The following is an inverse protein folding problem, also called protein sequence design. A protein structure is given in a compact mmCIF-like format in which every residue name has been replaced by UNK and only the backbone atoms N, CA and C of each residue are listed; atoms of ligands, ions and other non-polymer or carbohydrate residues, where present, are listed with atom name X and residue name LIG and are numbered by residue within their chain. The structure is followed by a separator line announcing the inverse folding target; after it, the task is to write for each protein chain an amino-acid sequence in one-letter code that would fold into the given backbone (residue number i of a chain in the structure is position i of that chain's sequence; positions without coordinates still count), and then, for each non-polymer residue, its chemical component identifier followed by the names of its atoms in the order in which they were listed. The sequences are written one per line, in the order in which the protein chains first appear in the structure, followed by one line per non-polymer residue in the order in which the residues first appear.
data_IF_464539464611
#
_entry.id   IF_464539464611
#
_cell.length_a   1.000
_cell.length_b   1.000
_cell.length_c   1.000
_cell.angle_alpha   90.00
_cell.angle_beta   90.00
_cell.angle_gamma   90.00
#
_symmetry.space_group_name_H-M   'P 1'
#
loop_
_entity.id
_entity.type
_entity.pdbx_description
1 polymer ?
#
# COMPACT_ATOMS: atom_id res chain seq x y z
N UNK A 1 0.97 2.52 4.82
CA UNK A 1 0.85 1.39 5.46
C UNK A 1 1.09 2.34 7.06
N UNK A 2 0.48 1.35 7.83
CA UNK A 2 -0.03 1.85 9.17
C UNK A 2 0.07 0.74 10.19
N UNK A 3 0.65 0.75 11.43
CA UNK A 3 0.92 0.02 12.14
C UNK A 3 0.33 0.10 13.39
N UNK A 4 -0.95 -1.36 13.60
CA UNK A 4 -1.93 -0.95 14.68
C UNK A 4 -1.83 -2.06 15.68
N UNK A 5 -2.10 -1.21 16.98
CA UNK A 5 -1.72 -2.61 18.15
C UNK A 5 -3.01 -2.00 19.07
N UNK A 6 -3.52 -3.21 20.04
CA UNK A 6 -4.25 -2.91 21.29
C UNK A 6 -3.24 -2.62 22.28
N UNK A 7 -3.38 -1.38 22.23
CA UNK A 7 -2.93 -0.80 23.55
C UNK A 7 -3.54 0.76 24.55
N UNK A 8 -3.42 0.65 25.58
CA UNK A 8 -4.19 1.54 26.38
C UNK A 8 -5.86 1.62 26.21
N UNK A 9 -6.51 0.12 26.10
CA UNK A 9 -7.91 -0.20 26.09
C UNK A 9 -8.29 0.44 24.95
N UNK A 10 -7.33 0.69 24.10
CA UNK A 10 -7.87 1.28 22.59
C UNK A 10 -7.12 0.61 21.42
N UNK A 11 -7.04 1.17 20.40
CA UNK A 11 -6.48 0.78 18.53
C UNK A 11 -5.65 2.11 18.96
N UNK A 12 -3.97 1.64 19.15
CA UNK A 12 -3.29 2.66 18.57
C UNK A 12 -2.04 2.45 17.39
N UNK A 13 -1.43 3.56 16.29
CA UNK A 13 -0.12 3.51 16.09
C UNK A 13 0.47 3.62 16.49
N UNK A 14 1.93 2.56 16.63
CA UNK A 14 2.88 2.03 16.72
C UNK A 14 3.74 1.68 16.29
N UNK A 15 5.01 1.66 16.52
CA UNK A 15 6.55 0.72 15.59
C UNK A 15 7.24 0.31 16.67
N UNK A 16 6.70 -1.18 16.45
CA UNK A 16 7.39 -2.23 17.56
C UNK A 16 7.67 -3.06 16.88
N UNK A 17 8.67 -4.01 17.86
CA UNK A 17 9.12 -5.47 16.92
C UNK A 17 7.74 -6.70 17.85
N UNK A 18 7.15 -6.37 18.65
CA UNK A 18 6.29 -6.62 19.82
C UNK A 18 4.99 -6.75 20.24
N UNK A 19 5.40 -5.55 20.91
CA UNK A 19 4.00 -5.12 21.93
C UNK A 19 4.15 -3.21 22.07
N UNK A 20 2.93 -2.66 21.42
CA UNK A 20 3.36 -1.54 21.68
C UNK A 20 3.21 -1.19 23.29
N UNK A 21 3.80 0.52 23.69
CA UNK A 21 4.21 0.54 24.53
C UNK A 21 4.36 2.32 24.53
N UNK A 22 4.90 2.96 25.69
CA UNK A 22 5.04 4.76 25.59
C UNK A 22 6.16 4.72 25.33
N UNK A 23 7.06 4.10 24.47
CA UNK A 23 8.05 4.61 23.79
C UNK A 23 7.73 4.35 22.43
N UNK A 24 6.61 3.57 21.68
CA UNK A 24 6.38 3.26 20.46
C UNK A 24 5.25 3.66 20.18
N UNK A 25 4.47 3.99 21.29
CA UNK A 25 2.97 4.37 20.80
C UNK A 25 3.19 6.12 19.97
N UNK A 26 2.15 6.38 19.18
CA UNK A 26 2.71 7.33 18.17
C UNK A 26 0.87 8.03 18.90
N UNK A 27 0.26 7.36 18.25
CA UNK A 27 -1.15 8.25 18.88
C UNK A 27 -2.44 7.06 18.89
N UNK A 28 -3.50 7.38 19.06
CA UNK A 28 -5.02 6.41 18.85
C UNK A 28 -4.57 6.42 17.44
N UNK A 29 -5.09 5.30 16.88
CA UNK A 29 -5.57 5.41 15.16
C UNK A 29 -6.89 5.89 15.22
N UNK A 30 -7.66 6.09 15.73
CA UNK A 30 -8.66 7.11 15.42
C UNK A 30 -8.89 8.56 14.97
N UNK A 31 -7.41 9.46 15.42
CA UNK A 31 -7.46 10.78 14.89
C UNK A 31 -6.61 10.26 13.18
N UNK A 32 -5.77 9.77 12.87
CA UNK A 32 -5.22 9.58 12.07
C UNK A 32 -6.29 9.05 10.92
N UNK A 33 -7.11 7.82 11.40
CA UNK A 33 -8.01 7.46 10.27
C UNK A 33 -9.47 8.10 10.05
N UNK A 34 -9.57 9.52 11.36
CA UNK A 34 -10.62 10.59 10.94
C UNK A 34 -10.21 11.55 9.81
N UNK A 35 -8.95 11.98 9.77
CA UNK A 35 -7.73 12.48 8.87
C UNK A 35 -8.42 11.94 7.42
N UNK A 36 -8.34 10.93 7.50
CA UNK A 36 -8.63 10.01 5.91
C UNK A 36 -9.99 9.81 5.30
N UNK A 37 -11.19 9.89 6.93
CA UNK A 37 -12.12 10.09 6.59
C UNK A 37 -12.41 11.92 5.98
N UNK A 38 -12.19 12.38 6.69
CA UNK A 38 -12.44 14.17 6.22
C UNK A 38 -11.81 14.00 4.91
N UNK A 39 -10.55 13.77 4.72
CA UNK A 39 -9.85 13.81 3.69
C UNK A 39 -10.78 13.30 1.63
N UNK A 40 -11.45 12.09 2.12
CA UNK A 40 -12.11 11.26 1.72
C UNK A 40 -13.57 12.18 0.78
N UNK A 41 -14.01 12.46 2.08
CA UNK A 41 -15.18 13.24 1.62
C UNK A 41 -15.09 14.52 1.40
N UNK A 42 -13.59 15.77 1.76
CA UNK A 42 -13.75 16.50 0.84
C UNK A 42 -12.83 16.36 -0.85
N UNK A 43 -12.67 15.45 -0.76
CA UNK A 43 -12.19 14.68 -2.35
C UNK A 43 -13.33 13.44 -3.08
N UNK A 44 -14.40 13.82 -3.36
CA UNK A 44 -15.11 12.25 -3.93
C UNK A 44 -14.52 12.07 -4.85
N UNK A 45 -13.59 12.05 -5.85
CA UNK A 45 -12.80 11.12 -7.04
C UNK A 45 -11.63 10.94 -6.32
N UNK A 46 -11.37 10.80 -5.74
CA UNK A 46 -10.23 10.19 -5.07
C UNK A 46 -10.26 8.95 -4.21
N UNK A 47 -9.06 7.84 -4.38
CA UNK A 47 -9.11 6.69 -3.40
C UNK A 47 -7.62 7.08 -2.75
N UNK A 48 -8.28 6.01 -1.76
CA UNK A 48 -7.13 5.36 -0.39
C UNK A 48 -7.20 3.88 0.13
N UNK A 49 -5.42 3.62 0.03
CA UNK A 49 -5.73 2.52 0.36
C UNK A 49 -4.93 1.97 1.41
N UNK A 50 -5.52 1.67 2.23
CA UNK A 50 -4.37 1.39 3.74
C UNK A 50 -4.02 0.10 3.25
N UNK A 51 -2.85 -0.14 3.99
CA UNK A 51 -2.24 -1.58 4.56
C UNK A 51 -1.87 -1.33 5.90
N UNK A 52 -2.51 -1.85 6.96
CA UNK A 52 -2.09 -2.50 7.70
C UNK A 52 -1.49 -3.59 8.42
N UNK A 53 -0.37 -3.53 8.74
CA UNK A 53 0.75 -4.32 9.45
C UNK A 53 -0.07 -4.36 10.99
N UNK A 54 -0.74 -5.20 11.32
CA UNK A 54 -1.97 -5.35 12.41
C UNK A 54 -1.87 -6.74 13.54
N UNK A 55 -1.45 -5.66 14.38
CA UNK A 55 -0.99 -6.38 15.63
C UNK A 55 -1.91 -6.73 16.44
N UNK A 56 -3.64 -6.26 16.18
CA UNK A 56 -4.79 -6.24 17.01
C UNK A 56 -5.28 -7.69 17.37
N UNK A 57 -5.40 -8.17 18.85
CA UNK A 57 -6.14 -9.57 19.20
C UNK A 57 -7.76 -9.21 19.82
N UNK A 58 -7.98 -7.40 20.03
CA UNK A 58 -9.46 -7.63 20.73
C UNK A 58 -10.32 -7.97 19.67
N UNK A 59 -11.58 -8.49 20.32
CA UNK A 59 -12.77 -8.72 19.03
C UNK A 59 -13.36 -7.52 17.91
N UNK A 60 -13.32 -7.74 17.06
CA UNK A 60 -13.94 -6.57 16.57
C UNK A 60 -13.67 -5.33 16.38
N UNK A 61 -11.83 -5.34 16.48
CA UNK A 61 -11.05 -3.88 16.91
C UNK A 61 -10.88 -3.01 15.53
N UNK A 62 -10.58 -3.80 14.83
CA UNK A 62 -10.62 -3.51 13.17
C UNK A 62 -12.14 -2.66 13.02
N UNK A 63 -13.23 -3.88 12.99
CA UNK A 63 -14.24 -3.24 12.66
C UNK A 63 -15.13 -2.17 13.53
N UNK A 64 -14.82 -2.31 14.80
CA UNK A 64 -15.24 -1.07 15.37
C UNK A 64 -14.61 0.37 15.09
N UNK A 65 -12.93 0.28 14.62
CA UNK A 65 -12.71 1.64 14.23
C UNK A 65 -12.94 1.64 13.21
N UNK A 66 -12.71 1.41 12.10
CA UNK A 66 -13.57 1.37 11.43
C UNK A 66 -14.77 2.38 11.33
N UNK A 67 -16.00 2.00 11.81
CA UNK A 67 -17.46 2.14 12.30
C UNK A 67 -17.40 3.94 13.02
N UNK A 68 -15.99 3.76 13.89
CA UNK A 68 -16.45 5.21 14.59
C UNK A 68 -15.54 6.13 14.18
N UNK A 69 -14.84 5.65 13.37
CA UNK A 69 -13.87 6.41 12.39
C UNK A 69 -14.81 7.47 11.48
N UNK A 70 -16.11 6.32 10.72
CA UNK A 70 -17.00 6.70 9.95
C UNK A 70 -16.51 6.35 8.37
N UNK A 71 -15.61 5.77 8.12
CA UNK A 71 -14.99 5.30 6.86
C UNK A 71 -15.71 3.80 6.32
N UNK A 72 -16.47 3.46 6.99
CA UNK A 72 -17.31 2.02 6.51
C UNK A 72 -18.02 2.17 4.95
N UNK A 73 -18.37 3.67 5.13
CA UNK A 73 -19.54 3.98 3.84
C UNK A 73 -18.54 4.06 2.56
N UNK A 74 -17.15 4.22 2.71
CA UNK A 74 -16.31 4.45 1.44
C UNK A 74 -15.51 3.24 1.42
N UNK A 75 -16.33 1.83 2.10
CA UNK A 75 -14.89 0.81 2.15
C UNK A 75 -15.36 -0.16 0.84
N UNK A 76 -14.15 -0.57 -0.14
CA UNK A 76 -14.25 -1.47 -1.02
C UNK A 76 -14.43 -3.24 -0.58
N UNK A 77 -15.75 -3.80 -0.23
CA UNK A 77 -16.36 -5.15 -0.14
C UNK A 77 -15.22 -6.25 -0.40
N UNK A 78 -14.80 -7.13 0.79
CA UNK A 78 -13.98 -8.22 0.49
C UNK A 78 -14.32 -8.90 -0.73
N UNK A 79 -15.63 -9.55 -0.94
CA UNK A 79 -16.52 -10.11 -1.30
C UNK A 79 -16.58 -9.89 -2.94
N UNK A 80 -16.39 -8.73 -3.13
CA UNK A 80 -16.17 -8.26 -4.68
C UNK A 80 -14.77 -7.70 -4.86
N UNK A 81 -13.78 -7.92 -4.06
CA UNK A 81 -12.15 -8.05 -4.69
C UNK A 81 -11.90 -9.10 -5.72
N UNK A 82 -11.01 -8.31 -6.62
CA UNK A 82 -10.76 -9.69 -7.56
C UNK A 82 -10.15 -10.99 -6.62
N UNK A 83 -10.02 -11.97 -7.61
CA UNK A 83 -9.11 -13.51 -6.91
C UNK A 83 -8.66 -13.69 -8.14
N UNK A 84 -7.76 -14.76 -7.81
CA UNK A 84 -6.61 -15.07 -8.63
C UNK A 84 -6.09 -14.46 -9.91
N UNK A 85 -5.83 -13.51 -9.93
CA UNK A 85 -4.87 -12.35 -10.65
C UNK A 85 -6.36 -11.80 -12.07
N UNK A 86 -7.60 -11.71 -11.54
CA UNK A 86 -8.68 -11.15 -12.29
C UNK A 86 -8.51 -9.85 -11.85
N UNK A 87 -8.60 -8.90 -12.97
CA UNK A 87 -8.37 -7.42 -13.11
C UNK A 87 -9.47 -6.72 -11.75
N UNK A 88 -8.87 -5.59 -11.45
CA UNK A 88 -9.62 -4.69 -10.59
C UNK A 88 -10.66 -3.76 -11.28
N UNK A 89 -11.38 -3.29 -10.01
CA UNK A 89 -12.74 -2.09 -10.93
C UNK A 89 -12.00 -1.17 -11.91
N UNK A 90 -12.38 -1.03 -12.83
CA UNK A 90 -11.88 0.28 -13.38
C UNK A 90 -12.47 1.68 -11.93
N UNK A 91 -11.09 2.52 -11.70
CA UNK A 91 -11.30 3.60 -10.82
C UNK A 91 -12.43 4.48 -11.05
N UNK A 92 -13.11 4.63 -12.03
CA UNK A 92 -14.67 5.64 -12.74
C UNK A 92 -15.43 4.89 -12.06
N UNK A 93 -15.74 3.29 -11.72
CA UNK A 93 -16.51 2.29 -11.04
C UNK A 93 -16.59 2.79 -9.81
N UNK A 94 -14.87 2.58 -8.92
CA UNK A 94 -14.95 2.53 -8.02
C UNK A 94 -15.67 3.93 -6.80
N UNK A 95 -15.11 5.16 -8.20
CA UNK A 95 -15.63 6.02 -7.73
C UNK A 95 -17.42 6.74 -7.32
N UNK A 96 -18.09 6.11 -8.61
CA UNK A 96 -19.64 6.32 -8.56
C UNK A 96 -19.98 5.32 -7.42
N UNK A 97 -19.64 3.68 -7.41
CA UNK A 97 -20.39 3.08 -6.35
C UNK A 97 -19.56 3.71 -4.89
N UNK A 98 -18.96 4.75 -4.78
CA UNK A 98 -18.41 5.34 -3.30
C UNK A 98 -17.74 4.26 -2.62
N UNK A 99 -17.16 3.40 -3.35
CA UNK A 99 -16.09 2.24 -2.49
C UNK A 99 -14.86 2.91 -3.00
N UNK A 100 -14.30 3.82 -2.43
CA UNK A 100 -13.06 4.23 -2.74
C UNK A 100 -11.84 4.36 -1.48
N UNK A 101 -12.34 3.32 -0.50
CA UNK A 101 -11.26 2.90 0.54
C UNK A 101 -10.84 1.27 0.44
N UNK A 102 -9.83 1.10 -0.01
CA UNK A 102 -9.40 -0.57 0.06
C UNK A 102 -8.68 -0.45 1.41
N UNK A 103 -8.99 -1.65 2.30
CA UNK A 103 -8.01 -1.94 3.19
C UNK A 103 -7.30 -3.34 3.12
N UNK A 104 -6.41 -3.60 3.27
CA UNK A 104 -5.36 -4.79 3.91
C UNK A 104 -5.44 -4.79 5.05
N UNK A 105 -5.06 -5.98 5.50
CA UNK A 105 -4.22 -6.95 7.04
C UNK A 105 -3.57 -7.41 6.72
N UNK A 106 -2.30 -7.60 7.52
CA UNK A 106 -1.27 -8.18 7.31
C UNK A 106 -1.97 -9.72 8.37
N UNK A 107 -2.91 -9.72 9.42
CA UNK A 107 -3.33 -10.86 10.13
C UNK A 107 -4.45 -11.22 9.34
N UNK A 108 -4.39 -12.50 8.74
CA UNK A 108 -5.10 -13.58 8.17
C UNK A 108 -6.51 -14.19 8.68
N UNK A 109 -6.63 -13.88 9.80
CA UNK A 109 -8.04 -14.18 10.39
C UNK A 109 -9.06 -12.97 10.46
N UNK A 110 -8.60 -11.89 10.21
CA UNK A 110 -9.38 -11.13 9.80
C UNK A 110 -9.74 -10.58 8.69
N UNK A 111 -9.83 -11.32 7.77
CA UNK A 111 -10.88 -11.56 6.43
C UNK A 111 -12.03 -12.26 6.84
N UNK A 112 -11.50 -13.05 7.50
CA UNK A 112 -13.26 -13.94 7.83
C UNK A 112 -13.90 -13.76 8.92
N UNK A 113 -12.59 -12.45 9.75
CA UNK A 113 -13.92 -12.56 11.20
C UNK A 113 -14.38 -10.87 10.99
N UNK A 114 -13.84 -10.25 10.35
CA UNK A 114 -13.93 -8.81 10.05
C UNK A 114 -14.19 -8.21 8.96
N UNK A 115 -13.89 -9.17 7.60
CA UNK A 115 -14.10 -8.90 6.09
C UNK A 115 -13.03 -7.84 5.72
N UNK A 116 -12.00 -7.51 6.53
CA UNK A 116 -10.80 -7.06 6.09
C UNK A 116 -9.95 -8.26 5.34
N UNK A 117 -9.63 -7.68 3.94
CA UNK A 117 -8.73 -8.54 3.15
C UNK A 117 -7.86 -8.44 4.01
N UNK A 118 -7.06 -9.97 3.79
CA UNK A 118 -5.73 -10.15 4.35
C UNK A 118 -4.78 -10.05 3.05
N UNK A 119 -3.62 -9.46 3.32
CA UNK A 119 -3.05 -8.46 1.73
C UNK A 119 -2.20 -9.53 0.92
N UNK A 120 -2.10 -10.91 1.54
CA UNK A 120 -1.11 -11.91 1.19
C UNK A 120 -2.25 -12.68 -0.12
N UNK A 121 -3.59 -12.25 0.24
CA UNK A 121 -4.54 -13.15 -0.82
C UNK A 121 -4.77 -12.76 -2.34
N UNK A 122 -4.42 -10.98 -1.84
CA UNK A 122 -4.13 -9.95 -3.18
C UNK A 122 -2.88 -9.65 -3.83
N UNK A 123 -2.04 -9.20 -2.71
CA UNK A 123 -0.78 -8.76 -3.56
C UNK A 123 0.36 -9.63 -3.39
N UNK A 124 1.76 -9.73 -4.17
CA UNK A 124 2.79 -10.26 -3.74
C UNK A 124 3.76 -8.80 -3.34
N UNK A 125 4.92 -9.74 -2.48
CA UNK A 125 5.54 -8.34 -1.81
C UNK A 125 7.19 -8.97 -1.77
N UNK A 126 8.17 -7.99 -1.92
CA UNK A 126 9.11 -7.70 -1.53
C UNK A 126 9.74 -7.87 0.02
N UNK A 127 10.82 -8.52 0.41
CA UNK A 127 11.05 -8.25 1.43
C UNK A 127 11.50 -6.76 2.18
N UNK A 128 11.10 -6.51 3.52
CA UNK A 128 11.38 -5.02 4.06
C UNK A 128 12.71 -5.04 4.46
N UNK A 129 12.91 -3.85 5.09
CA UNK A 129 14.38 -3.64 5.66
C UNK A 129 15.29 -3.36 4.77
N UNK A 130 16.66 -4.00 4.74
CA UNK A 130 18.01 -3.61 4.08
C UNK A 130 18.08 -4.52 3.54
N UNK A 131 17.46 -6.07 3.29
CA UNK A 131 17.18 -7.09 2.46
C UNK A 131 16.38 -6.79 0.84
N UNK A 132 15.62 -5.72 1.65
CA UNK A 132 14.43 -5.22 0.46
C UNK A 132 14.97 -4.04 -0.49
N UNK A 133 16.24 -3.76 0.35
CA UNK A 133 16.70 -2.83 -0.52
C UNK A 133 17.96 -3.30 -1.62
N UNK A 134 18.50 -4.40 -1.63
CA UNK A 134 18.66 -5.15 -2.65
C UNK A 134 19.32 -4.81 -4.24
N UNK A 135 19.47 -4.52 -4.40
CA UNK A 135 19.19 -3.97 -6.32
C UNK A 135 20.34 -5.23 -7.22
N UNK A 136 20.53 -6.18 -6.43
CA UNK A 136 21.33 -7.15 -7.34
C UNK A 136 19.72 -8.33 -7.32
N UNK A 137 18.99 -8.77 -6.32
CA UNK A 137 18.47 -9.37 -6.05
C UNK A 137 16.55 -8.87 -5.24
N UNK A 138 15.79 -9.38 -6.24
CA UNK A 138 14.46 -9.24 -5.36
C UNK A 138 13.98 -9.92 -4.35
N UNK A 139 14.56 -10.00 -3.31
CA UNK A 139 14.16 -10.82 -2.05
C UNK A 139 12.40 -11.11 -1.89
N UNK A 140 11.81 -12.42 -1.95
CA UNK A 140 10.62 -12.72 -1.34
C UNK A 140 10.37 -12.46 0.10
N UNK A 141 9.22 -11.76 0.56
CA UNK A 141 8.72 -11.36 1.89
C UNK A 141 8.14 -12.84 2.05
N UNK A 142 8.41 -13.47 3.36
CA UNK A 142 8.47 -14.86 4.11
C UNK A 142 6.91 -15.17 3.82
N UNK A 143 5.91 -14.24 4.36
CA UNK A 143 4.75 -14.74 4.62
C UNK A 143 4.32 -14.20 3.00
N UNK A 144 4.70 -13.58 2.44
CA UNK A 144 4.01 -13.14 0.81
C UNK A 144 4.41 -14.24 0.19
N UNK A 145 2.88 -14.62 -1.16
CA UNK A 145 3.42 -16.26 -2.11
C UNK A 145 4.40 -15.09 -3.19
N UNK A 146 5.27 -16.47 -3.10
CA UNK A 146 6.67 -16.30 -4.37
C UNK A 146 6.07 -14.82 -5.87
N UNK A 147 6.80 -13.44 -5.71
CA UNK A 147 6.89 -12.54 -6.58
C UNK A 147 6.20 -12.48 -8.04
N UNK A 148 6.50 -14.22 -8.46
CA UNK A 148 6.21 -14.49 -9.51
C UNK A 148 4.79 -15.08 -10.10
N UNK A 149 3.89 -15.00 -8.23
CA UNK A 149 2.87 -15.50 -8.82
C UNK A 149 1.41 -14.30 -9.46
N UNK A 150 1.51 -15.34 -10.39
CA UNK A 150 0.10 -13.95 -11.03
C UNK A 150 -1.08 -14.52 -10.66
N UNK A 151 -1.87 -15.40 -9.48
CA UNK A 151 -2.93 -15.61 -8.64
C UNK A 151 -3.04 -14.61 -7.69
N UNK A 152 -1.77 -13.63 -7.61
CA UNK A 152 -2.10 -11.64 -7.00
C UNK A 152 -1.66 -10.78 -7.90
N UNK A 153 -3.20 -10.13 -8.17
CA UNK A 153 -2.75 -9.31 -9.03
C UNK A 153 -1.94 -8.25 -8.75
N UNK A 154 -2.05 -7.60 -7.60
CA UNK A 154 -1.26 -6.41 -7.23
C UNK A 154 -0.04 -6.88 -6.73
N UNK A 155 1.26 -5.93 -6.96
CA UNK A 155 2.65 -5.86 -6.31
C UNK A 155 2.64 -4.58 -5.48
N UNK A 156 3.44 -5.55 -4.66
CA UNK A 156 4.05 -4.16 -3.31
C UNK A 156 5.57 -3.63 -3.21
N UNK A 157 6.28 -3.19 -2.88
CA UNK A 157 7.68 -3.29 -2.99
C UNK A 157 7.77 -1.97 -1.98
N UNK A 158 8.50 -2.68 -1.27
CA UNK A 158 9.05 -2.42 0.20
C UNK A 158 10.99 -1.78 -0.01
N UNK A 159 10.86 -0.68 -0.05
CA UNK A 159 12.21 0.09 -0.09
C UNK A 159 12.57 1.01 0.90
N UNK A 160 12.98 0.80 1.99
CA UNK A 160 13.70 1.21 3.25
C UNK A 160 14.38 0.79 4.05
N UNK A 161 15.16 1.06 4.96
CA UNK A 161 16.15 0.77 5.81
C UNK A 161 15.70 -0.43 6.97
N UNK A 162 16.24 -1.51 7.85
CA UNK A 162 15.61 -2.06 9.09
C UNK A 162 15.24 -1.15 9.94
N UNK A 163 16.11 -0.20 9.70
CA UNK A 163 16.38 0.93 10.91
C UNK A 163 15.80 2.19 10.13
N UNK A 164 14.99 2.99 10.00
CA UNK A 164 14.21 4.07 9.90
C UNK A 164 15.38 5.60 10.38
N UNK A 165 15.78 6.19 9.63
CA UNK A 165 17.01 7.37 9.45
C UNK A 165 17.06 8.36 8.72
N UNK A 166 16.49 9.09 9.25
CA UNK A 166 15.24 10.39 8.28
C UNK A 166 16.04 11.33 7.37
N UNK A 167 17.62 10.88 8.01
CA UNK A 167 18.99 11.80 6.97
C UNK A 167 19.48 10.89 5.68
N UNK A 168 18.74 9.57 6.18
CA UNK A 168 19.72 9.02 4.82
C UNK A 168 18.41 8.57 3.35
N UNK A 169 17.47 9.25 3.97
CA UNK A 169 16.13 9.10 3.02
C UNK A 169 16.50 9.59 1.46
N UNK A 170 17.01 11.57 1.81
CA UNK A 170 17.42 11.69 0.39
C UNK A 170 18.45 10.91 -0.47
N UNK A 171 19.29 10.73 0.10
CA UNK A 171 20.54 9.37 -0.70
C UNK A 171 19.61 8.00 -1.23
N UNK A 172 19.10 7.60 -0.39
CA UNK A 172 18.38 6.53 -0.95
C UNK A 172 17.25 6.43 -1.87
N UNK A 173 16.63 7.58 -2.02
CA UNK A 173 15.77 7.90 -2.86
C UNK A 173 16.10 8.50 -4.38
N UNK A 174 17.46 8.94 -4.17
CA UNK A 174 18.16 9.40 -5.06
C UNK A 174 18.81 8.55 -6.22
N UNK A 175 19.26 7.48 -5.83
CA UNK A 175 19.85 6.42 -7.44
C UNK A 175 19.31 5.22 -6.85
N UNK A 176 18.90 4.25 -5.76
CA UNK A 176 19.10 2.92 -5.36
C UNK A 176 17.48 2.46 -5.93
N UNK A 177 16.48 3.30 -5.22
CA UNK A 177 14.72 3.07 -5.60
C UNK A 177 14.36 2.24 -6.86
N UNK A 178 14.87 3.17 -7.95
CA UNK A 178 14.31 2.68 -9.62
C UNK A 178 15.18 1.46 -9.85
N UNK A 179 16.45 1.02 -9.40
CA UNK A 179 17.39 -0.15 -9.34
C UNK A 179 16.56 -1.35 -8.73
N UNK A 180 15.70 -1.23 -7.72
CA UNK A 180 15.26 -2.20 -7.14
C UNK A 180 13.72 -2.29 -8.10
N UNK A 181 12.98 -1.12 -8.02
CA UNK A 181 12.04 -1.15 -9.15
C UNK A 181 12.24 -2.05 -10.22
N UNK A 182 13.54 -1.73 -10.96
CA UNK A 182 13.07 -2.97 -12.29
C UNK A 182 13.97 -4.09 -11.72
N UNK A 183 14.37 -4.45 -10.55
CA UNK A 183 14.62 -6.09 -10.69
C UNK A 183 13.67 -6.44 -9.65
N UNK A 184 12.49 -6.08 -9.31
CA UNK A 184 11.19 -6.32 -8.63
C UNK A 184 10.35 -6.62 -9.46
N UNK A 185 10.41 -5.67 -10.93
CA UNK A 185 9.66 -5.78 -12.30
C UNK A 185 9.57 -7.20 -12.68
N UNK A 186 11.01 -7.64 -12.83
CA UNK A 186 11.55 -8.72 -13.46
C UNK A 186 10.91 -10.11 -12.33
N UNK A 187 11.40 -10.20 -11.33
CA UNK A 187 10.97 -10.61 -10.39
C UNK A 187 9.42 -11.28 -10.19
N UNK A 188 8.55 -10.26 -10.21
CA UNK A 188 7.24 -10.03 -9.96
C UNK A 188 6.69 -10.63 -11.00
N UNK A 189 7.24 -11.48 -12.43
CA UNK A 189 6.99 -11.74 -13.38
C UNK A 189 6.70 -10.77 -14.53
N UNK A 190 7.13 -9.63 -14.85
CA UNK A 190 7.10 -8.95 -15.66
C UNK A 190 6.18 -7.72 -15.48
N UNK A 191 5.78 -7.81 -13.62
CA UNK A 191 4.71 -6.79 -13.60
C UNK A 191 5.37 -5.43 -12.58
N UNK A 192 5.02 -4.56 -12.73
CA UNK A 192 5.36 -3.11 -12.41
C UNK A 192 4.69 -2.92 -10.78
N UNK A 193 5.25 -2.94 -9.74
CA UNK A 193 4.41 -2.37 -8.90
C UNK A 193 3.37 -1.51 -8.58
N UNK A 194 2.02 -1.73 -8.32
CA UNK A 194 0.92 -0.62 -7.73
C UNK A 194 1.37 -0.11 -6.92
N UNK A 195 2.20 -0.69 -5.54
CA UNK A 195 2.58 -0.30 -4.40
C UNK A 195 3.86 0.28 -4.12
N UNK A 196 4.52 0.83 -3.71
CA UNK A 196 5.90 1.52 -3.37
C UNK A 196 5.83 1.87 -1.33
N UNK A 197 6.65 0.95 -0.71
CA UNK A 197 6.73 1.35 0.87
C UNK A 197 8.64 2.18 0.45
N UNK A 198 8.20 3.30 1.66
CA UNK A 198 9.45 4.12 1.85
C UNK A 198 9.63 4.76 3.35
N UNK A 199 10.62 4.98 3.49
CA UNK A 199 10.83 5.69 4.75
C UNK A 199 11.13 6.79 4.58
N UNK A 200 10.33 7.62 5.04
CA UNK A 200 10.85 9.44 5.29
C UNK A 200 10.29 9.69 3.82
N UNK A 201 9.09 9.98 2.93
CA UNK A 201 9.30 10.53 1.28
C UNK A 201 9.25 12.32 1.67
N UNK A 202 10.14 12.74 0.55
CA UNK A 202 10.45 13.73 0.76
C UNK A 202 10.57 14.47 -0.66
N UNK A 203 9.96 15.60 -1.09
CA UNK A 203 10.71 16.12 -2.65
C UNK A 203 11.84 16.59 -2.40
N UNK A 204 13.01 15.57 -3.17
CA UNK A 204 14.39 15.84 -3.66
C UNK A 204 14.77 17.12 -5.25
N UNK A 205 14.98 17.50 -5.00
CA UNK A 205 15.26 18.19 -6.42
C UNK A 205 15.47 17.76 -7.68
N UNK A 206 15.65 16.21 -7.39
CA UNK A 206 15.87 15.10 -8.59
C UNK A 206 14.96 14.36 -8.59
N UNK A 207 13.43 14.90 -8.07
CA UNK A 207 12.32 13.92 -8.58
C UNK A 207 11.67 13.13 -6.97
N UNK A 208 13.11 12.01 -6.67
CA UNK A 208 13.11 11.47 -5.57
C UNK A 208 12.17 9.88 -6.06
N UNK A 209 11.26 9.65 -4.67
CA UNK A 209 10.24 9.11 -4.48
C UNK A 209 8.89 9.31 -5.75
N UNK A 210 9.14 10.96 -5.71
CA UNK A 210 7.96 10.92 -6.76
C UNK A 210 8.29 10.75 -8.16
N UNK A 211 9.28 10.67 -8.96
CA UNK A 211 9.47 10.04 -9.97
C UNK A 211 9.67 9.26 -10.46
N UNK A 212 10.13 8.15 -9.31
CA UNK A 212 9.81 6.54 -9.24
C UNK A 212 8.35 6.27 -9.31
N UNK A 213 7.28 6.82 -8.76
CA UNK A 213 5.65 7.28 -8.62
C UNK A 213 5.39 7.52 -9.98
N UNK A 214 5.69 8.47 -10.23
CA UNK A 214 5.77 8.93 -12.35
C UNK A 214 5.86 7.97 -12.97
N UNK A 215 7.10 7.15 -12.75
CA UNK A 215 6.95 6.28 -13.82
C UNK A 215 6.59 4.94 -13.89
N UNK A 216 6.41 4.67 -12.35
CA UNK A 216 5.08 3.22 -11.81
C UNK A 216 4.00 3.03 -12.62
N UNK A 217 3.38 5.05 -12.40
CA UNK A 217 2.23 4.92 -13.27
C UNK A 217 2.08 5.10 -14.73
N UNK A 218 3.29 5.87 -15.31
CA UNK A 218 3.38 5.84 -16.50
C UNK A 218 3.67 4.29 -17.07
N UNK A 219 4.09 3.53 -16.95
CA UNK A 219 4.18 2.14 -17.28
C UNK A 219 3.08 1.12 -16.85
N UNK A 220 2.41 0.88 -16.02
CA UNK A 220 0.74 0.80 -16.14
C UNK A 220 -0.16 1.03 -16.50
N UNK A 221 0.30 2.59 -16.87
CA UNK A 221 -1.17 2.83 -17.57
C UNK A 221 -1.05 3.11 -18.96
N UNK A 222 0.04 3.37 -19.63
CA UNK A 222 0.71 3.43 -20.85
C UNK A 222 1.53 2.87 -21.58
N UNK A 223 2.61 2.07 -20.26
CA UNK A 223 3.72 1.74 -20.98
C UNK A 223 4.73 2.25 -20.96
N UNK A 224 5.15 4.10 -20.82
CA UNK A 224 5.49 4.65 -20.85
C UNK A 224 6.72 5.15 -19.83
N UNK A 225 7.74 5.60 -19.99
CA UNK A 225 8.53 5.93 -18.31
C UNK A 225 8.52 6.94 -17.45
N UNK A 226 7.35 7.81 -17.73
CA UNK A 226 6.83 8.86 -17.31
C UNK A 226 5.16 8.91 -17.50
N UNK A 227 4.34 9.07 -16.69
CA UNK A 227 3.36 9.07 -16.29
C UNK A 227 2.45 10.49 -17.60
N UNK A 228 3.48 11.57 -17.31
CA UNK A 228 3.04 12.50 -18.59
C UNK A 228 3.00 12.35 -19.84
N UNK A 229 4.17 11.40 -20.27
CA UNK A 229 4.20 10.88 -21.44
C UNK A 229 2.87 10.35 -22.05
N UNK A 230 1.86 9.98 -20.77
CA UNK A 230 0.80 8.94 -21.36
C UNK A 230 -0.07 10.08 -21.98
N UNK A 231 -0.26 11.31 -22.19
CA UNK A 231 -1.13 12.71 -22.35
C UNK A 231 -0.90 12.28 -23.96
N UNK A 232 0.40 12.18 -24.45
CA UNK A 232 0.63 11.99 -25.85
C UNK A 232 0.18 11.12 -26.38
N UNK A 233 -0.09 10.35 -26.01
CA UNK A 233 -1.51 9.07 -26.62
C UNK A 233 -2.26 9.06 -26.83
N UNK A 234 -2.77 9.63 -25.69
CA UNK A 234 -4.33 9.13 -25.21
C UNK A 234 -5.07 10.09 -26.16
N UNK A 235 -4.89 9.91 -27.77
CA UNK A 235 -6.50 10.28 -28.55
C UNK A 235 -6.96 8.77 -28.55
N UNK A 236 -7.19 7.78 -28.02
CA UNK A 236 -7.90 6.90 -27.83
C UNK A 236 -8.12 6.29 -26.65
N UNK A 237 -8.96 6.97 -26.11
CA UNK A 237 -9.83 5.99 -24.70
C UNK A 237 -9.24 5.54 -23.79
N UNK A 238 -8.94 6.01 -22.64
CA UNK A 238 -8.01 4.83 -21.48
C UNK A 238 -9.46 4.73 -20.41
N UNK A 239 -9.43 3.36 -20.45
CA UNK A 239 -10.15 2.87 -19.12
C UNK A 239 -8.93 2.62 -18.27
N UNK A 240 -8.73 3.10 -17.30
CA UNK A 240 -7.70 2.44 -16.24
C UNK A 240 -8.66 1.78 -15.08
N UNK A 241 -7.90 0.44 -15.02
CA UNK A 241 -8.05 -0.35 -13.64
C UNK A 241 -7.04 -0.18 -12.84
N UNK A 242 -7.67 -0.19 -11.78
CA UNK A 242 -6.81 -0.17 -10.35
C UNK A 242 -5.40 -1.00 -10.07
#
# INVERSE_FOLDING_TARGET
MLDVYDYDNDIWLCHSKRECNGRSAFEPAIYTLREIEAFLLMNPSEIVTLILEDHISSQDGLTKLFDKSGLRKYWFPVQDMPRNGEDWPIVSNMIRNNRRLLVFTSNRSKESSEGVAYQWNYMVENQYGDVGMNHEACNNRSESPFLYNRTRSLVLVNYFRTVALPWTASTEHSHGLMDVLKICHIAAGNRWANFLAVDFYKRSEGGGVFQDTDMLNGRLICGCNDVYACRVRSLSNPSFTF
#
